data_IF_331961141007
#
_entry.id   IF_331961141007
#
_cell.length_a   1.000
_cell.length_b   1.000
_cell.length_c   1.000
_cell.angle_alpha   90.00
_cell.angle_beta   90.00
_cell.angle_gamma   90.00
#
_symmetry.space_group_name_H-M   'P 1'
#
loop_
_entity.id
_entity.type
_entity.pdbx_description
1 polymer ?
#
# COMPACT_ATOMS: atom_id res chain seq x y z
N UNK A 1 6.18 12.40 45.68
CA UNK A 1 5.30 12.27 44.92
C UNK A 1 5.44 12.06 43.72
N UNK A 2 5.88 10.75 42.52
CA UNK A 2 5.95 11.11 40.90
C UNK A 2 4.78 10.99 40.63
N UNK A 3 4.38 11.63 39.62
CA UNK A 3 3.51 11.76 38.61
C UNK A 3 3.82 10.41 37.23
N UNK A 4 2.97 9.71 37.16
CA UNK A 4 3.08 8.37 36.28
C UNK A 4 2.61 9.25 35.08
N UNK A 5 3.96 8.86 34.00
CA UNK A 5 4.29 9.31 32.79
C UNK A 5 3.02 8.23 31.89
N UNK A 6 2.10 8.17 31.24
CA UNK A 6 1.30 7.69 30.68
C UNK A 6 1.70 7.36 29.53
N UNK A 7 2.50 6.52 28.41
CA UNK A 7 3.00 6.16 27.44
C UNK A 7 1.91 6.10 26.71
N UNK A 8 1.76 6.86 26.01
CA UNK A 8 0.36 6.55 24.51
C UNK A 8 1.50 6.10 23.52
N UNK A 9 1.58 4.52 23.46
CA UNK A 9 1.94 3.76 22.64
C UNK A 9 1.32 3.95 21.23
N UNK A 10 1.23 5.08 20.01
CA UNK A 10 0.87 4.82 19.04
C UNK A 10 1.43 3.23 18.40
N UNK A 11 0.48 2.05 18.35
CA UNK A 11 0.78 0.98 17.45
C UNK A 11 0.10 1.35 16.09
N UNK A 12 0.79 2.23 14.98
CA UNK A 12 0.56 1.47 13.65
C UNK A 12 0.34 0.14 13.58
N UNK A 13 -0.64 -0.70 13.49
CA UNK A 13 -0.36 -1.72 13.10
C UNK A 13 -1.04 -1.64 11.58
N UNK A 14 0.92 -2.08 10.68
CA UNK A 14 0.53 -2.58 9.45
C UNK A 14 0.45 -4.00 9.37
N UNK A 15 -0.75 -4.34 9.38
CA UNK A 15 -0.89 -5.72 9.00
C UNK A 15 -0.98 -6.39 7.87
N UNK A 16 0.64 -6.93 7.64
CA UNK A 16 1.46 -7.38 6.67
C UNK A 16 0.48 -8.70 7.20
N UNK A 17 -0.29 -9.58 5.80
CA UNK A 17 -0.70 -11.20 6.80
C UNK A 17 0.32 -12.47 6.49
N UNK A 18 0.03 -12.90 6.50
CA UNK A 18 0.47 -14.00 7.16
C UNK A 18 -0.29 -15.29 6.28
N UNK A 19 -0.10 -15.41 4.72
CA UNK A 19 -0.46 -16.30 4.15
C UNK A 19 -0.06 -17.81 4.63
N UNK A 20 -0.78 -18.68 5.25
CA UNK A 20 -0.68 -20.19 6.10
C UNK A 20 -0.16 -21.02 4.68
N UNK A 21 0.33 -21.21 4.33
CA UNK A 21 0.35 -22.53 3.07
C UNK A 21 0.17 -23.53 3.31
N UNK A 22 -1.25 -23.73 3.06
CA UNK A 22 -1.77 -24.66 2.44
C UNK A 22 -1.41 -25.84 2.10
N UNK A 23 -0.72 -26.77 2.78
CA UNK A 23 0.26 -28.00 2.33
C UNK A 23 -0.48 -28.98 2.07
N UNK A 24 -1.00 -29.42 0.79
CA UNK A 24 -2.09 -30.30 0.13
C UNK A 24 -0.52 -31.80 0.44
N UNK A 25 -0.68 -32.95 1.11
CA UNK A 25 -0.35 -34.08 1.35
C UNK A 25 -1.20 -34.79 1.41
N UNK A 26 -1.24 -35.36 -0.23
CA UNK A 26 -1.95 -36.85 -0.30
C UNK A 26 -1.17 -37.97 0.46
N UNK A 27 -1.67 -38.92 1.00
CA UNK A 27 -1.57 -40.59 0.89
C UNK A 27 -0.66 -41.15 2.10
N UNK A 28 -1.06 -42.01 2.71
CA UNK A 28 -0.71 -43.42 2.82
C UNK A 28 -0.64 -44.00 4.14
N UNK A 29 -1.02 -44.01 5.42
CA UNK A 29 -1.09 -45.88 5.77
C UNK A 29 -0.55 -45.68 7.64
N UNK A 30 -1.33 -46.28 8.09
CA UNK A 30 -1.15 -46.84 9.53
C UNK A 30 -0.73 -46.16 10.89
N UNK A 31 -1.60 -46.51 11.30
CA UNK A 31 -1.91 -46.31 12.40
C UNK A 31 -1.29 -47.13 13.83
N UNK A 32 -0.49 -47.26 14.63
CA UNK A 32 -1.38 -47.96 15.70
C UNK A 32 -1.38 -46.99 17.42
N UNK A 33 -2.70 -46.75 17.99
CA UNK A 33 -3.15 -46.87 19.06
C UNK A 33 -2.17 -46.88 20.25
N UNK A 34 -2.38 -45.60 21.60
CA UNK A 34 -2.81 -46.29 23.06
C UNK A 34 -2.94 -44.83 23.70
N UNK A 35 -3.82 -44.39 24.26
CA UNK A 35 -4.44 -44.41 25.57
C UNK A 35 -3.83 -44.11 26.69
N UNK A 36 -4.39 -43.11 27.66
CA UNK A 36 -5.19 -42.57 28.89
C UNK A 36 -5.38 -41.36 28.90
N UNK A 37 -6.25 -40.98 29.22
CA UNK A 37 -7.22 -40.28 30.21
C UNK A 37 -6.49 -39.54 31.72
N UNK A 38 -7.22 -38.44 32.06
CA UNK A 38 -8.03 -38.57 32.68
C UNK A 38 -7.90 -36.99 33.17
N UNK A 39 -9.28 -36.63 33.54
CA UNK A 39 -10.31 -36.13 34.57
C UNK A 39 -9.80 -34.21 34.86
N UNK A 40 -10.54 -33.86 34.80
CA UNK A 40 -12.00 -33.26 35.46
C UNK A 40 -11.69 -32.39 36.73
N UNK A 41 -12.10 -30.77 36.58
CA UNK A 41 -13.08 -30.84 37.99
C UNK A 41 -13.57 -29.01 37.27
N UNK A 42 -14.84 -28.74 37.20
CA UNK A 42 -16.03 -27.99 37.29
C UNK A 42 -15.30 -26.82 38.85
N UNK A 43 -16.06 -25.63 38.25
CA UNK A 43 -17.02 -25.13 39.50
C UNK A 43 -17.28 -23.32 38.54
N UNK A 44 -18.21 -22.82 38.33
CA UNK A 44 -19.29 -22.40 39.07
C UNK A 44 -19.12 -20.78 39.52
N UNK A 45 -19.79 -20.11 39.01
CA UNK A 45 -20.66 -18.63 39.23
C UNK A 45 -21.06 -18.67 40.35
N UNK A 46 -21.54 -17.33 41.12
CA UNK A 46 -22.76 -16.70 40.33
C UNK A 46 -22.61 -15.59 40.84
N UNK A 47 -23.02 -14.37 40.04
CA UNK A 47 -25.08 -14.03 40.59
C UNK A 47 -24.87 -12.28 41.48
N UNK A 48 -24.72 -11.51 40.47
CA UNK A 48 -26.05 -10.31 41.12
C UNK A 48 -25.54 -9.45 41.94
N UNK A 49 -25.57 -7.81 42.19
CA UNK A 49 -26.49 -7.11 41.86
C UNK A 49 -26.49 -5.39 41.69
N UNK A 50 -27.58 -4.88 41.15
CA UNK A 50 -28.39 -3.36 41.38
C UNK A 50 -27.76 -2.56 41.51
N UNK A 51 -28.33 -1.45 40.52
CA UNK A 51 -28.66 0.10 40.69
C UNK A 51 -29.27 0.43 41.78
N UNK A 52 -29.12 1.87 42.15
CA UNK A 52 -30.17 2.56 42.61
C UNK A 52 -30.00 3.85 41.53
N UNK A 53 -30.98 4.17 40.99
CA UNK A 53 -31.24 5.39 40.53
C UNK A 53 -31.26 6.92 41.33
N UNK A 54 -31.04 8.11 41.23
CA UNK A 54 -31.50 9.37 41.64
C UNK A 54 -31.33 10.24 40.37
N UNK A 55 -32.63 10.95 40.26
CA UNK A 55 -32.47 12.20 39.45
C UNK A 55 -32.96 13.46 40.15
N UNK A 56 -32.82 14.51 39.26
CA UNK A 56 -33.45 15.72 39.51
C UNK A 56 -31.90 16.91 39.38
N UNK A 57 -31.97 17.80 38.59
CA UNK A 57 -33.07 19.06 38.42
C UNK A 57 -32.43 20.09 37.26
N UNK A 58 -33.16 20.52 36.14
CA UNK A 58 -32.56 21.45 35.16
C UNK A 58 -33.24 22.85 36.26
N UNK A 59 -32.78 23.81 35.97
CA UNK A 59 -33.54 24.98 35.36
C UNK A 59 -32.71 25.84 34.13
N UNK A 60 -33.12 26.13 33.13
CA UNK A 60 -34.21 27.10 32.97
C UNK A 60 -33.96 28.31 31.58
N UNK A 61 -34.27 28.28 30.64
CA UNK A 61 -34.29 29.37 30.21
C UNK A 61 -32.78 30.55 29.63
N UNK A 62 -33.04 30.71 28.60
CA UNK A 62 -32.95 31.85 27.24
C UNK A 62 -32.74 33.63 27.45
N UNK A 63 -31.88 34.28 26.52
CA UNK A 63 -32.99 34.72 25.32
C UNK A 63 -32.34 34.24 23.91
N UNK A 64 -33.46 34.67 23.25
CA UNK A 64 -33.37 34.67 21.81
C UNK A 64 -32.67 35.70 21.40
N UNK A 65 -32.09 36.09 20.25
CA UNK A 65 -32.07 36.73 19.17
C UNK A 65 -32.49 36.37 18.00
N UNK A 66 -32.96 36.99 16.73
CA UNK A 66 -33.42 36.73 15.92
C UNK A 66 -32.47 37.07 14.39
N UNK A 67 -32.08 36.22 13.45
CA UNK A 67 -31.16 36.42 12.84
C UNK A 67 -32.49 36.47 11.29
N UNK A 68 -32.71 36.94 10.70
CA UNK A 68 -33.74 36.92 9.27
C UNK A 68 -33.33 35.91 7.95
N UNK A 69 -33.78 35.57 7.60
CA UNK A 69 -33.36 34.63 6.55
C UNK A 69 -33.17 35.65 5.07
N UNK A 70 -31.66 35.33 4.34
CA UNK A 70 -31.45 35.72 3.39
C UNK A 70 -31.98 34.14 1.76
N UNK A 71 -33.06 34.93 1.30
CA UNK A 71 -33.35 33.93 0.33
C UNK A 71 -32.41 34.35 -1.07
N UNK A 72 -31.47 33.15 -1.10
CA UNK A 72 -30.99 33.22 -3.22
C UNK A 72 -31.80 32.42 -3.47
N UNK A 73 -31.59 32.96 -4.92
CA UNK A 73 -32.65 32.31 -6.16
C UNK A 73 -32.01 30.78 -6.28
N UNK A 74 -33.08 29.47 -6.19
CA UNK A 74 -32.48 28.24 -7.24
C UNK A 74 -32.49 28.78 -8.52
N UNK A 75 -31.94 28.74 -9.08
CA UNK A 75 -31.88 28.25 -11.10
C UNK A 75 -32.50 27.15 -11.18
N UNK A 76 -33.35 26.93 -11.47
CA UNK A 76 -33.98 25.22 -12.20
C UNK A 76 -32.84 25.24 -13.68
N UNK A 77 -31.85 23.96 -13.49
CA UNK A 77 -31.80 23.36 -14.43
C UNK A 77 -32.63 22.42 -15.32
N UNK A 78 -32.76 22.81 -16.62
CA UNK A 78 -33.63 21.92 -17.46
C UNK A 78 -31.87 20.83 -18.24
N UNK A 79 -32.48 19.50 -17.39
CA UNK A 79 -32.03 18.25 -17.82
C UNK A 79 -31.91 18.47 -19.29
N UNK A 80 -30.73 18.84 -19.97
CA UNK A 80 -30.26 18.30 -21.65
C UNK A 80 -29.41 17.09 -21.86
N UNK A 81 -30.28 16.49 -22.72
CA UNK A 81 -29.76 14.51 -22.86
C UNK A 81 -28.02 15.04 -23.29
N UNK A 82 -27.21 14.24 -22.49
CA UNK A 82 -25.66 14.53 -23.20
C UNK A 82 -25.47 13.87 -24.65
N UNK A 83 -25.55 14.68 -25.77
CA UNK A 83 -24.59 14.15 -27.00
C UNK A 83 -23.52 13.54 -26.62
N UNK A 84 -23.36 12.50 -27.12
CA UNK A 84 -22.21 11.70 -27.40
C UNK A 84 -20.89 12.66 -28.10
N UNK A 85 -19.99 13.12 -27.16
CA UNK A 85 -19.10 14.13 -27.26
C UNK A 85 -17.72 12.65 -27.94
N UNK A 86 -16.88 13.41 -29.09
CA UNK A 86 -15.87 12.43 -29.73
C UNK A 86 -14.56 12.17 -28.93
N UNK A 87 -14.72 11.18 -28.69
CA UNK A 87 -12.91 10.47 -27.90
C UNK A 87 -11.99 11.47 -28.54
N UNK A 88 -12.43 12.33 -27.90
CA UNK A 88 -10.59 13.10 -28.02
C UNK A 88 -9.79 12.19 -27.09
N UNK A 89 -9.41 11.67 -27.70
CA UNK A 89 -7.87 10.81 -27.51
C UNK A 89 -6.35 11.89 -27.06
N UNK A 90 -6.77 12.05 -25.98
CA UNK A 90 -5.66 12.83 -25.07
C UNK A 90 -4.36 12.03 -25.24
N UNK A 91 -3.61 13.37 -25.27
CA UNK A 91 -1.73 12.98 -25.61
C UNK A 91 -1.69 12.47 -24.40
N UNK A 92 -0.78 11.59 -24.40
CA UNK A 92 0.00 10.56 -23.27
C UNK A 92 0.81 12.19 -22.91
N UNK A 93 0.99 11.81 -21.51
CA UNK A 93 1.64 13.12 -21.33
C UNK A 93 2.62 11.64 -20.53
N UNK A 94 3.86 12.04 -21.48
CA UNK A 94 4.68 10.63 -21.13
C UNK A 94 5.16 11.37 -19.79
N UNK A 95 6.13 10.76 -18.91
CA UNK A 95 6.41 10.93 -17.85
C UNK A 95 7.79 11.41 -18.86
N UNK A 96 8.21 12.79 -18.93
CA UNK A 96 9.39 13.40 -19.22
C UNK A 96 10.46 13.07 -18.38
N UNK A 97 11.30 12.69 -17.88
CA UNK A 97 12.33 12.97 -16.50
C UNK A 97 12.95 11.39 -16.65
N UNK A 98 13.96 11.27 -16.12
CA UNK A 98 15.02 10.04 -15.35
C UNK A 98 13.84 9.37 -14.83
N UNK A 99 14.39 8.29 -14.77
CA UNK A 99 13.50 6.94 -14.11
C UNK A 99 13.04 7.38 -12.35
N UNK A 100 11.86 6.87 -11.76
CA UNK A 100 12.03 7.07 -10.87
C UNK A 100 12.80 6.00 -9.69
N UNK A 101 13.74 6.09 -9.06
CA UNK A 101 14.51 5.50 -8.52
C UNK A 101 13.89 5.73 -7.20
N UNK A 102 12.95 4.60 -6.45
CA UNK A 102 12.89 5.24 -4.90
C UNK A 102 12.90 4.02 -3.75
N UNK A 103 12.68 4.86 -2.58
CA UNK A 103 12.37 3.66 -1.60
C UNK A 103 11.07 3.22 -0.81
N UNK A 104 10.80 2.57 -0.51
CA UNK A 104 9.82 2.51 0.32
C UNK A 104 10.54 3.10 2.28
N UNK A 105 9.69 4.10 2.64
CA UNK A 105 10.43 4.91 3.93
C UNK A 105 9.12 4.61 4.89
N UNK A 106 9.81 4.57 6.09
CA UNK A 106 9.02 4.71 6.81
C UNK A 106 9.07 6.48 7.47
N UNK A 107 8.36 6.76 7.94
CA UNK A 107 8.28 8.14 8.67
C UNK A 107 7.46 8.76 10.12
N UNK A 108 7.93 9.61 10.47
CA UNK A 108 7.44 9.96 12.03
C UNK A 108 6.11 10.74 11.77
N UNK A 109 6.61 12.18 11.25
CA UNK A 109 5.78 13.43 10.96
C UNK A 109 5.20 14.11 11.57
N UNK A 110 5.90 13.82 13.00
CA UNK A 110 5.82 14.41 14.11
C UNK A 110 7.20 15.27 15.19
N UNK A 111 7.43 15.96 15.78
CA UNK A 111 8.48 16.39 16.91
C UNK A 111 9.53 15.63 17.47
N UNK A 112 8.79 14.45 18.26
CA UNK A 112 9.64 13.29 18.51
C UNK A 112 10.19 12.45 17.79
N UNK A 113 9.95 12.61 16.86
CA UNK A 113 10.27 12.17 15.01
C UNK A 113 11.34 12.80 14.46
N UNK A 114 11.11 13.70 14.26
CA UNK A 114 11.89 15.06 13.10
C UNK A 114 12.99 14.80 13.21
N UNK A 115 14.58 14.39 13.81
CA UNK A 115 15.46 13.76 13.94
C UNK A 115 16.03 12.42 12.50
N UNK A 116 15.07 11.60 13.12
CA UNK A 116 15.05 10.42 12.26
C UNK A 116 14.38 10.76 10.73
N UNK A 117 13.34 11.32 10.45
CA UNK A 117 12.72 12.02 9.51
C UNK A 117 13.92 12.69 8.95
N UNK A 118 14.73 13.37 8.91
CA UNK A 118 16.01 14.18 7.95
C UNK A 118 16.70 12.98 8.18
N UNK A 119 17.42 12.60 9.27
CA UNK A 119 18.00 11.26 8.67
C UNK A 119 17.91 10.68 7.53
N UNK A 120 16.09 10.36 7.18
CA UNK A 120 15.84 9.39 6.32
C UNK A 120 16.36 9.71 4.91
N UNK A 121 16.05 11.25 5.13
CA UNK A 121 15.71 12.11 3.98
C UNK A 121 17.67 11.93 3.70
N UNK A 122 18.60 12.08 4.13
CA UNK A 122 19.63 12.37 3.91
C UNK A 122 20.41 11.33 3.61
N UNK A 123 19.85 9.92 3.83
CA UNK A 123 19.96 8.77 3.62
C UNK A 123 19.08 8.05 2.24
N UNK A 124 18.10 8.71 1.54
CA UNK A 124 17.71 8.96 0.41
C UNK A 124 18.82 9.69 -0.70
N UNK A 125 18.95 10.92 -0.65
CA UNK A 125 19.75 11.72 -1.19
C UNK A 125 21.14 10.71 -1.15
N UNK A 126 21.39 10.61 -0.24
CA UNK A 126 23.11 9.70 0.12
C UNK A 126 23.48 8.48 -0.78
N UNK A 127 22.29 7.72 -1.00
CA UNK A 127 22.21 6.84 -2.25
C UNK A 127 21.98 7.62 -3.65
N UNK A 128 21.72 8.77 -3.81
CA UNK A 128 21.41 9.46 -4.83
C UNK A 128 19.92 8.79 -5.86
N UNK A 129 19.25 8.28 -4.61
CA UNK A 129 17.64 8.39 -5.15
C UNK A 129 17.01 9.48 -5.43
N UNK A 130 15.80 9.68 -6.53
CA UNK A 130 15.07 11.01 -6.09
C UNK A 130 13.71 10.90 -6.16
N UNK A 131 13.09 9.78 -5.27
CA UNK A 131 11.99 9.05 -5.08
C UNK A 131 12.01 8.49 -4.18
N UNK A 132 10.87 9.01 -3.23
CA UNK A 132 10.53 8.05 -1.75
C UNK A 132 8.68 7.68 -2.09
N UNK A 133 8.71 6.35 -1.78
CA UNK A 133 7.37 6.02 -1.31
C UNK A 133 6.77 6.07 0.08
N UNK A 134 5.48 6.75 0.04
CA UNK A 134 4.69 7.39 1.37
C UNK A 134 3.47 6.20 1.33
N UNK A 135 2.75 5.77 2.61
CA UNK A 135 1.59 5.37 2.89
C UNK A 135 1.20 6.47 3.86
N UNK A 136 0.02 6.95 2.90
CA UNK A 136 -0.90 7.78 3.50
C UNK A 136 -2.21 7.28 3.83
N UNK A 137 -2.46 6.79 5.21
CA UNK A 137 -3.78 6.07 6.05
C UNK A 137 -5.16 7.12 5.74
N UNK A 138 -6.11 6.72 4.93
CA UNK A 138 -7.22 7.80 5.16
C UNK A 138 -7.98 8.26 6.42
N UNK A 139 -7.86 6.75 7.41
CA UNK A 139 -8.57 6.75 8.44
C UNK A 139 -7.21 7.69 9.63
N UNK A 140 -5.90 8.06 9.24
CA UNK A 140 -5.03 8.77 10.27
C UNK A 140 -5.50 10.53 9.41
N UNK A 141 -5.68 10.76 8.91
CA UNK A 141 -6.10 12.10 7.94
C UNK A 141 -7.30 12.33 8.09
N UNK A 142 -8.58 12.02 7.78
CA UNK A 142 -9.84 12.20 8.06
C UNK A 142 -10.42 11.37 9.34
N UNK A 143 -10.44 11.62 10.57
CA UNK A 143 -11.00 10.82 11.43
C UNK A 143 -12.35 10.41 11.81
N UNK A 144 -12.92 11.57 10.96
CA UNK A 144 -14.41 11.85 10.84
C UNK A 144 -14.63 12.50 10.09
N UNK A 145 -16.16 12.28 9.31
CA UNK A 145 -16.76 13.21 8.17
C UNK A 145 -16.66 14.48 8.26
N UNK A 146 -15.92 15.66 9.21
CA UNK A 146 -15.35 17.07 8.91
C UNK A 146 -14.06 16.90 9.78
N UNK A 147 -13.42 16.25 10.32
CA UNK A 147 -12.91 15.87 11.59
C UNK A 147 -11.19 15.38 10.46
N UNK A 148 -10.68 16.57 9.90
CA UNK A 148 -9.46 16.16 9.51
C UNK A 148 -7.70 16.74 10.27
N UNK A 149 -7.12 15.86 9.80
CA UNK A 149 -6.03 16.23 11.21
C UNK A 149 -4.71 15.68 10.05
N UNK A 150 -4.46 16.47 8.99
CA UNK A 150 -3.15 16.47 8.08
C UNK A 150 -1.88 16.90 8.61
N UNK A 151 -1.74 17.29 10.12
CA UNK A 151 -0.29 17.83 10.42
C UNK A 151 0.52 17.10 9.89
N UNK A 152 0.85 15.82 10.40
CA UNK A 152 1.95 14.95 10.53
C UNK A 152 2.30 14.69 8.87
N UNK A 153 1.20 14.45 7.92
CA UNK A 153 1.61 14.81 6.44
C UNK A 153 2.12 15.59 5.68
N UNK A 154 1.38 17.04 6.66
CA UNK A 154 2.09 18.34 6.19
C UNK A 154 3.59 18.53 6.55
N UNK A 155 3.92 18.14 7.78
CA UNK A 155 5.74 18.05 8.13
C UNK A 155 6.58 17.20 6.90
N UNK A 156 5.73 16.10 6.70
CA UNK A 156 6.63 14.87 6.05
C UNK A 156 7.26 15.50 4.41
N UNK A 157 5.70 16.08 4.05
CA UNK A 157 5.73 16.50 2.11
C UNK A 157 6.31 17.42 2.08
N UNK A 158 6.34 18.71 3.33
CA UNK A 158 7.08 19.53 2.81
C UNK A 158 8.97 19.08 3.07
N UNK A 159 9.32 18.15 4.20
CA UNK A 159 10.73 17.81 4.08
C UNK A 159 11.37 16.87 3.17
N UNK A 160 10.56 16.39 2.23
CA UNK A 160 10.96 15.68 1.42
C UNK A 160 10.95 16.82 0.02
N UNK A 161 9.67 17.45 0.00
CA UNK A 161 9.76 18.34 -1.02
C UNK A 161 11.31 19.31 -1.10
N UNK A 162 11.07 19.92 0.16
CA UNK A 162 12.27 20.79 0.45
C UNK A 162 13.54 20.69 -0.02
N UNK A 163 13.76 19.02 0.50
CA UNK A 163 15.27 18.45 -0.27
C UNK A 163 15.36 18.13 -1.83
N UNK A 164 13.91 18.15 -2.31
CA UNK A 164 14.35 17.82 -4.05
C UNK A 164 14.00 16.61 -4.13
N UNK A 165 13.15 15.96 -3.44
CA UNK A 165 12.69 14.50 -3.46
C UNK A 165 11.06 13.87 -3.96
N UNK A 166 11.10 13.71 -5.28
CA UNK A 166 9.71 13.32 -5.67
C UNK A 166 9.04 12.21 -4.26
N UNK A 167 7.53 12.33 -4.27
CA UNK A 167 6.90 11.68 -3.41
C UNK A 167 5.79 10.87 -4.37
N UNK A 168 5.86 9.64 -4.16
CA UNK A 168 4.84 8.45 -4.66
C UNK A 168 3.76 8.63 -3.24
N UNK A 169 2.77 8.73 -3.49
CA UNK A 169 1.81 8.62 -1.97
C UNK A 169 0.94 7.55 -2.09
N UNK A 170 0.87 6.80 -1.65
CA UNK A 170 0.12 5.34 -1.60
C UNK A 170 -0.81 5.91 -0.75
N UNK A 171 -2.47 5.78 -0.92
CA UNK A 171 -3.47 6.38 -0.22
C UNK A 171 -4.21 5.41 -0.59
N UNK A 172 -4.83 4.71 0.70
CA UNK A 172 -5.93 3.57 1.41
C UNK A 172 -6.16 3.28 3.09
N UNK A 173 -6.93 2.56 3.41
CA UNK A 173 -7.13 2.10 4.46
C UNK A 173 -8.22 3.10 5.30
N UNK A 174 -9.73 3.00 4.73
CA UNK A 174 -11.04 4.00 4.90
C UNK A 174 -11.23 3.98 6.50
N UNK A 175 -11.18 5.19 7.08
CA UNK A 175 -11.81 5.07 8.20
C UNK A 175 -13.24 4.52 8.82
N UNK A 176 -13.14 3.93 9.80
CA UNK A 176 -14.91 2.68 10.27
C UNK A 176 -15.77 3.86 9.86
N UNK A 177 -15.75 4.75 10.06
CA UNK A 177 -17.25 5.98 9.34
C UNK A 177 -17.43 5.83 8.22
N UNK A 178 -16.80 5.48 7.01
CA UNK A 178 -16.48 5.36 5.72
C UNK A 178 -16.68 4.02 4.85
N UNK A 179 -16.51 2.47 6.46
CA UNK A 179 -16.49 1.54 5.67
C UNK A 179 -18.24 1.46 5.52
N UNK A 180 -18.28 0.21 4.54
CA UNK A 180 -19.54 -0.87 4.40
C UNK A 180 -19.47 -1.41 5.74
N UNK A 181 -20.46 -1.25 6.50
CA UNK A 181 -20.94 -2.38 7.36
C UNK A 181 -21.83 -3.87 6.95
N UNK A 182 -22.12 -3.82 5.68
CA UNK A 182 -23.34 -4.83 5.39
C UNK A 182 -21.75 -5.74 4.78
N UNK A 183 -20.61 -5.53 4.12
CA UNK A 183 -19.86 -6.30 3.48
C UNK A 183 -20.38 -6.64 1.87
N UNK A 184 -20.89 -5.85 1.21
CA UNK A 184 -21.55 -5.77 0.13
C UNK A 184 -20.25 -5.04 -0.71
N UNK A 185 -19.87 -4.06 0.13
CA UNK A 185 -18.98 -2.84 -1.14
C UNK A 185 -17.78 -2.86 0.44
N UNK A 186 -16.72 -2.42 0.20
CA UNK A 186 -15.93 -1.69 0.75
C UNK A 186 -16.18 -0.87 1.74
N UNK A 187 -16.57 0.19 1.13
CA UNK A 187 -16.75 1.99 1.34
C UNK A 187 -18.77 1.90 1.16
N UNK A 188 -18.79 2.76 2.04
CA UNK A 188 -20.43 2.97 1.88
C UNK A 188 -20.64 4.14 0.89
N UNK A 189 -19.84 5.31 0.77
CA UNK A 189 -19.98 6.41 -0.19
C UNK A 189 -18.69 6.44 -1.11
N UNK A 190 -18.67 6.60 -1.93
CA UNK A 190 -17.48 6.64 -3.21
C UNK A 190 -16.94 8.32 -3.07
N UNK A 191 -18.70 8.85 -2.72
CA UNK A 191 -17.62 10.70 -3.01
C UNK A 191 -17.40 10.87 -1.76
N UNK A 192 -17.13 10.05 -0.82
CA UNK A 192 -16.18 10.76 0.49
C UNK A 192 -15.06 10.25 0.26
N UNK A 193 -14.57 9.11 -0.47
CA UNK A 193 -13.57 8.97 -1.49
C UNK A 193 -12.78 10.29 -1.89
N UNK A 194 -13.39 10.18 -3.03
CA UNK A 194 -13.30 10.98 -4.08
C UNK A 194 -13.12 12.32 -3.83
N UNK A 195 -14.08 13.02 -2.43
CA UNK A 195 -13.64 14.31 -1.53
C UNK A 195 -11.84 14.04 -0.99
N UNK A 196 -11.81 13.07 -0.44
CA UNK A 196 -10.51 13.03 0.30
C UNK A 196 -9.79 12.84 -0.90
N UNK A 197 -9.53 11.95 -1.82
CA UNK A 197 -8.33 12.32 -2.90
C UNK A 197 -7.96 13.53 -3.64
N UNK A 198 -9.39 14.06 -3.66
CA UNK A 198 -9.37 16.01 -4.02
C UNK A 198 -8.34 16.54 -2.94
N UNK A 199 -8.92 16.30 -1.66
CA UNK A 199 -8.68 17.14 -0.64
C UNK A 199 -6.77 17.29 -0.87
N UNK A 200 -6.21 15.84 -0.67
CA UNK A 200 -5.39 15.91 -0.97
C UNK A 200 -4.65 16.00 -1.77
N UNK A 201 -4.81 16.01 -2.80
CA UNK A 201 -4.12 16.16 -3.87
C UNK A 201 -3.72 17.69 -4.20
N UNK A 202 -5.24 18.74 -4.05
CA UNK A 202 -5.59 20.16 -3.61
C UNK A 202 -4.28 20.76 -2.80
N UNK A 203 -4.23 20.05 -1.16
CA UNK A 203 -3.59 20.31 -0.40
C UNK A 203 -1.82 19.89 -1.20
N UNK A 204 -1.54 19.13 -1.33
CA UNK A 204 0.14 18.69 -1.88
C UNK A 204 -0.07 19.29 -3.58
N UNK A 205 -1.12 19.90 -4.09
CA UNK A 205 -0.61 20.51 -5.51
C UNK A 205 1.16 20.77 -5.67
N UNK A 206 1.46 20.13 -6.78
CA UNK A 206 3.15 20.44 -6.61
C UNK A 206 4.12 19.62 -6.22
N UNK A 207 3.73 19.51 -4.58
CA UNK A 207 4.93 18.63 -3.85
C UNK A 207 4.42 16.99 -3.95
N UNK A 208 3.41 16.36 -4.00
CA UNK A 208 3.30 15.01 -4.64
C UNK A 208 3.40 15.06 -5.56
N UNK A 209 4.02 14.13 -6.72
CA UNK A 209 3.91 14.51 -8.10
C UNK A 209 3.40 12.76 -8.38
N UNK A 210 2.93 11.94 -7.72
CA UNK A 210 2.35 10.96 -8.07
C UNK A 210 1.55 10.12 -6.59
N UNK A 211 0.07 9.83 -7.00
CA UNK A 211 -0.71 9.14 -6.35
C UNK A 211 -1.01 7.78 -6.68
N UNK A 212 -0.31 6.78 -5.72
CA UNK A 212 -0.53 5.15 -5.70
C UNK A 212 -1.92 4.79 -5.42
N UNK A 213 -3.09 4.29 -5.68
CA UNK A 213 -4.52 3.98 -5.38
C UNK A 213 -4.62 2.69 -4.91
N UNK A 214 -4.59 2.60 -3.32
CA UNK A 214 -4.62 1.29 -2.72
C UNK A 214 -3.47 0.55 -2.88
N UNK A 215 -3.40 -0.32 -1.98
CA UNK A 215 -1.81 -1.69 -1.99
C UNK A 215 -2.59 -2.74 -2.05
N UNK A 216 -2.16 -3.56 -2.42
CA UNK A 216 -1.94 -5.08 -2.41
C UNK A 216 -3.65 -5.53 -2.48
N UNK A 217 -4.92 -4.64 -3.45
CA UNK A 217 -5.92 -4.95 -3.25
C UNK A 217 -6.36 -6.46 -3.84
N UNK A 218 -5.62 -7.09 -4.50
CA UNK A 218 -6.09 -8.60 -4.42
C UNK A 218 -5.96 -9.45 -2.96
N UNK A 219 -5.37 -9.29 -1.80
CA UNK A 219 -5.26 -9.83 -0.68
C UNK A 219 -6.75 -9.18 0.24
N UNK A 220 -7.81 -10.25 0.46
CA UNK A 220 -8.75 -9.49 1.33
C UNK A 220 -8.27 -9.04 2.63
N UNK A 221 -7.44 -9.10 3.05
CA UNK A 221 -7.13 -8.29 4.48
C UNK A 221 -6.63 -6.67 4.22
N UNK A 222 -5.58 -6.68 2.93
CA UNK A 222 -5.23 -5.33 2.54
C UNK A 222 -6.30 -4.91 2.38
N UNK A 223 -7.02 -5.19 1.72
CA UNK A 223 -9.19 -5.26 1.38
C UNK A 223 -9.69 -4.25 1.83
N UNK A 224 -9.56 -4.80 2.92
CA UNK A 224 -10.63 -5.37 4.31
C UNK A 224 -11.58 -6.26 4.19
N UNK A 225 -11.59 -7.09 3.72
CA UNK A 225 -12.40 -7.99 3.35
C UNK A 225 -12.56 -9.23 1.84
N UNK A 226 -13.98 -9.58 1.16
CA UNK A 226 -13.36 -10.07 0.27
C UNK A 226 -12.86 -9.12 -0.90
N UNK A 227 -12.62 -9.80 -1.70
CA UNK A 227 -11.76 -9.03 -2.64
C UNK A 227 -12.65 -9.18 -3.81
N UNK A 228 -12.65 -7.64 -4.53
CA UNK A 228 -13.56 -7.46 -5.52
C UNK A 228 -12.89 -6.87 -6.57
N UNK A 229 -12.78 -6.93 -7.46
CA UNK A 229 -12.45 -6.49 -8.87
C UNK A 229 -13.20 -5.01 -9.00
N UNK A 230 -14.33 -5.22 -9.03
CA UNK A 230 -15.13 -4.02 -9.21
C UNK A 230 -15.38 -2.95 -8.28
N UNK A 231 -15.19 -3.12 -7.15
CA UNK A 231 -15.03 -2.53 -5.83
C UNK A 231 -13.80 -1.48 -5.79
N UNK A 232 -12.28 -1.95 -6.27
CA UNK A 232 -11.43 -1.43 -6.55
C UNK A 232 -11.55 -0.73 -8.40
N UNK A 233 -12.16 -0.98 -8.95
CA UNK A 233 -12.45 -0.37 -9.99
C UNK A 233 -13.05 1.13 -9.73
N UNK A 234 -13.83 1.34 -9.14
CA UNK A 234 -14.92 2.22 -8.82
C UNK A 234 -13.89 2.91 -7.87
N UNK A 235 -13.50 2.63 -7.03
CA UNK A 235 -12.00 3.34 -6.33
C UNK A 235 -11.21 4.03 -7.14
N UNK A 236 -10.57 2.99 -7.67
CA UNK A 236 -9.84 3.93 -9.04
C UNK A 236 -10.13 4.89 -9.44
N UNK A 237 -11.80 4.87 -10.50
CA UNK A 237 -12.15 6.23 -10.72
C UNK A 237 -12.57 7.39 -9.90
N UNK A 238 -13.04 6.77 -8.95
CA UNK A 238 -13.30 7.77 -7.73
C UNK A 238 -11.76 8.81 -7.44
N UNK A 239 -10.95 8.18 -7.20
CA UNK A 239 -9.70 8.72 -7.12
C UNK A 239 -8.93 9.63 -8.11
N UNK A 240 -9.07 8.86 -9.07
CA UNK A 240 -8.87 9.16 -10.44
C UNK A 240 -9.20 11.25 -10.61
N UNK A 241 -10.41 11.18 -10.50
CA UNK A 241 -11.32 12.46 -10.87
C UNK A 241 -11.13 13.40 -9.30
N UNK A 242 -10.85 12.28 -8.33
CA UNK A 242 -10.39 13.97 -7.33
C UNK A 242 -9.00 14.22 -8.03
N UNK A 243 -8.12 13.34 -7.89
CA UNK A 243 -6.49 14.22 -8.23
C UNK A 243 -6.97 14.73 -9.16
N UNK A 244 -7.40 14.16 -10.46
CA UNK A 244 -7.12 15.19 -11.52
C UNK A 244 -8.25 16.74 -10.93
N UNK A 245 -9.26 16.41 -10.79
CA UNK A 245 -9.27 17.50 -10.50
C UNK A 245 -9.23 18.63 -9.54
N UNK A 246 -8.48 18.31 -8.65
CA UNK A 246 -7.24 19.27 -7.82
C UNK A 246 -6.22 19.29 -8.11
N UNK A 247 -5.37 18.62 -8.74
CA UNK A 247 -4.07 18.50 -9.67
C UNK A 247 -4.19 18.00 -11.33
N UNK A 248 -4.11 18.29 -11.84
CA UNK A 248 -4.12 17.38 -13.43
C UNK A 248 -2.99 17.27 -13.93
N UNK A 249 -1.62 17.45 -13.06
CA UNK A 249 -0.40 17.20 -13.34
C UNK A 249 0.17 16.34 -12.21
N UNK A 250 -0.83 15.72 -11.39
CA UNK A 250 -0.25 14.64 -10.41
C UNK A 250 -0.76 13.39 -11.31
N UNK A 251 -0.06 12.37 -11.11
CA UNK A 251 0.30 10.92 -11.57
C UNK A 251 -0.68 10.00 -11.03
N UNK A 252 -1.66 9.56 -11.51
CA UNK A 252 -2.29 8.43 -10.90
C UNK A 252 -2.16 6.92 -11.30
N UNK A 253 -1.11 6.62 -10.12
CA UNK A 253 -0.76 5.27 -10.20
C UNK A 253 -1.97 4.21 -9.70
N UNK A 254 -2.16 2.87 -10.33
CA UNK A 254 -2.59 1.75 -10.00
C UNK A 254 -1.70 0.96 -9.33
N UNK A 255 -2.74 0.94 -7.97
CA UNK A 255 -2.26 -0.17 -6.64
C UNK A 255 -1.56 -1.16 -7.13
N UNK A 256 -0.30 -1.47 -6.74
CA UNK A 256 0.67 -2.95 -6.80
C UNK A 256 0.06 -3.93 -6.08
N UNK A 257 -0.16 -4.78 -7.36
CA UNK A 257 -0.75 -5.87 -7.06
C UNK A 257 0.03 -7.16 -6.19
N UNK A 258 0.03 -7.77 -5.04
CA UNK A 258 1.18 -8.84 -4.76
C UNK A 258 1.04 -10.17 -5.22
N UNK A 259 1.93 -10.28 -5.31
CA UNK A 259 2.11 -12.02 -6.16
C UNK A 259 1.85 -13.14 -5.52
N UNK A 260 0.88 -13.66 -6.06
CA UNK A 260 0.19 -14.99 -5.33
C UNK A 260 -0.20 -16.00 -6.55
N UNK A 261 0.02 -17.25 -5.80
CA UNK A 261 -1.03 -18.18 -6.41
C UNK A 261 -2.38 -18.44 -5.93
N UNK A 262 -2.46 -17.74 -5.38
CA UNK A 262 -4.23 -18.41 -4.55
C UNK A 262 -5.79 -17.44 -5.63
N UNK A 263 -5.78 -18.28 -5.55
CA UNK A 263 -7.80 -18.04 -6.16
C UNK A 263 -8.72 -18.33 -5.16
N UNK A 264 -8.75 -17.72 -4.33
CA UNK A 264 -9.76 -17.79 -2.86
C UNK A 264 -10.36 -15.94 -2.87
N UNK A 265 -10.80 -15.39 -3.32
CA UNK A 265 -11.68 -13.96 -2.72
C UNK A 265 -11.63 -13.75 -1.53
N UNK A 266 -12.06 -14.83 -0.34
CA UNK A 266 -11.85 -14.59 0.98
C UNK A 266 -10.86 -14.40 1.58
N UNK A 267 -9.41 -14.91 0.89
CA UNK A 267 -8.09 -14.89 1.33
C UNK A 267 -7.37 -13.59 -0.29
N UNK A 268 -7.28 -14.29 -1.30
CA UNK A 268 -6.29 -13.57 -1.98
C UNK A 268 -6.62 -14.07 -3.81
N UNK A 269 -6.79 -13.05 -4.37
CA UNK A 269 -6.90 -13.30 -5.61
C UNK A 269 -5.24 -13.53 -6.67
N UNK A 270 -4.85 -14.28 -7.57
CA UNK A 270 -3.44 -14.49 -7.82
C UNK A 270 -3.92 -13.12 -9.21
N UNK A 271 -2.16 -12.46 -8.62
CA UNK A 271 -2.03 -10.92 -9.47
C UNK A 271 -2.43 -10.98 -10.82
N UNK A 272 -2.09 -11.99 -11.44
CA UNK A 272 -1.85 -11.86 -13.38
C UNK A 272 -3.62 -11.77 -13.18
N UNK A 273 -4.19 -12.81 -12.31
CA UNK A 273 -6.14 -12.98 -12.56
C UNK A 273 -6.40 -11.86 -12.66
N UNK A 274 -5.94 -11.38 -11.52
CA UNK A 274 -6.87 -9.80 -10.60
C UNK A 274 -6.79 -9.02 -12.02
N UNK A 275 -5.76 -8.92 -12.10
CA UNK A 275 -4.93 -7.46 -13.26
C UNK A 275 -6.15 -7.77 -14.56
N UNK A 276 -6.25 -9.50 -15.32
CA UNK A 276 -6.71 -9.75 -16.18
C UNK A 276 -8.35 -9.36 -15.78
N UNK A 277 -8.61 -9.77 -15.05
CA UNK A 277 -10.65 -9.64 -14.30
C UNK A 277 -10.47 -8.38 -14.54
N UNK A 278 -9.64 -7.44 -14.24
CA UNK A 278 -9.73 -5.61 -14.14
C UNK A 278 -9.98 -5.27 -14.97
N UNK A 279 -8.74 -5.34 -16.38
CA UNK A 279 -9.10 -5.28 -18.16
C UNK A 279 -10.19 -5.66 -18.96
N UNK A 280 -10.95 -6.63 -18.32
CA UNK A 280 -11.72 -6.97 -18.61
C UNK A 280 -13.30 -6.63 -18.16
N UNK A 281 -13.21 -5.97 -17.23
CA UNK A 281 -14.46 -5.69 -15.95
C UNK A 281 -15.58 -4.64 -17.05
N UNK A 282 -16.18 -4.82 -17.12
CA UNK A 282 -17.40 -3.57 -17.83
C UNK A 282 -16.48 -3.57 -19.32
N UNK A 283 -15.98 -4.53 -20.08
CA UNK A 283 -15.45 -3.88 -21.19
C UNK A 283 -13.98 -2.93 -21.31
N UNK A 284 -13.45 -2.94 -20.05
CA UNK A 284 -12.15 -2.27 -19.81
C UNK A 284 -12.88 -0.67 -19.64
N UNK A 285 -13.71 -0.44 -19.43
CA UNK A 285 -13.72 0.96 -19.37
C UNK A 285 -13.45 1.78 -17.99
N UNK A 286 -12.70 0.79 -16.86
CA UNK A 286 -12.42 1.74 -15.60
C UNK A 286 -10.43 1.61 -16.04
N UNK A 287 -10.25 1.14 -17.58
CA UNK A 287 -8.81 1.40 -17.73
C UNK A 287 -7.94 2.36 -18.11
N UNK A 288 -9.20 3.79 -18.61
CA UNK A 288 -8.89 5.12 -18.56
C UNK A 288 -8.47 6.17 -17.22
N UNK A 289 -8.64 5.19 -16.16
CA UNK A 289 -8.49 6.00 -14.80
C UNK A 289 -6.77 5.98 -13.76
N UNK A 290 -6.31 5.61 -14.89
CA UNK A 290 -4.78 5.54 -14.08
C UNK A 290 -3.64 5.70 -14.93
N UNK A 291 -2.80 6.51 -14.58
CA UNK A 291 -1.85 7.01 -15.67
C UNK A 291 -0.03 5.81 -15.94
N UNK A 292 0.02 5.52 -14.60
CA UNK A 292 1.20 4.14 -14.10
C UNK A 292 0.25 3.26 -14.24
N UNK A 293 0.66 1.99 -14.24
CA UNK A 293 0.92 0.62 -13.68
C UNK A 293 2.12 0.61 -12.18
N UNK A 294 1.16 0.63 -11.14
CA UNK A 294 1.79 -0.18 -10.52
C UNK A 294 2.06 -1.68 -10.14
N UNK A 295 2.83 -2.19 -9.50
CA UNK A 295 3.33 -3.74 -9.75
C UNK A 295 4.15 -3.73 -8.20
N UNK A 296 4.06 -5.11 -7.75
CA UNK A 296 5.36 -5.66 -6.51
C UNK A 296 5.40 -6.92 -7.17
N UNK A 297 6.73 -7.10 -6.50
CA UNK A 297 7.63 -8.03 -7.07
C UNK A 297 8.33 -8.59 -5.72
N UNK A 298 7.70 -9.72 -5.18
CA UNK A 298 8.56 -10.50 -4.19
C UNK A 298 9.00 -11.78 -4.46
N UNK A 299 10.53 -12.32 -4.39
CA UNK A 299 10.84 -13.19 -5.27
C UNK A 299 11.54 -14.33 -4.40
N UNK A 300 11.03 -13.79 -2.97
CA UNK A 300 11.50 -14.57 -1.59
C UNK A 300 13.20 -15.13 -1.82
N UNK A 301 13.51 -16.42 -1.98
CA UNK A 301 15.28 -16.31 -2.05
C UNK A 301 15.29 -16.81 -3.44
N UNK A 302 14.52 -16.31 -4.81
CA UNK A 302 15.10 -16.73 -6.12
C UNK A 302 15.70 -15.50 -6.46
N UNK A 303 16.96 -15.64 -7.02
CA UNK A 303 17.55 -14.64 -7.70
C UNK A 303 16.99 -13.55 -8.80
N UNK A 304 17.66 -12.03 -9.09
CA UNK A 304 16.69 -11.83 -10.17
C UNK A 304 16.23 -12.23 -11.82
N UNK A 305 17.49 -12.93 -11.57
CA UNK A 305 17.47 -13.49 -13.93
C UNK A 305 16.65 -14.65 -13.25
N UNK A 306 16.21 -15.13 -12.21
CA UNK A 306 15.87 -16.46 -12.70
C UNK A 306 14.62 -16.46 -13.23
N UNK A 307 13.63 -17.27 -13.43
CA UNK A 307 12.31 -17.25 -14.10
C UNK A 307 11.44 -18.35 -14.25
N UNK A 308 10.30 -18.39 -13.80
CA UNK A 308 9.30 -20.30 -14.23
C UNK A 308 8.66 -19.85 -15.38
N UNK A 309 9.01 -21.09 -16.29
CA UNK A 309 9.40 -22.42 -16.01
C UNK A 309 10.92 -22.14 -16.37
N UNK A 310 11.46 -21.08 -17.24
CA UNK A 310 12.16 -21.36 -18.10
C UNK A 310 13.65 -22.05 -17.32
N UNK A 311 14.04 -20.56 -16.06
CA UNK A 311 14.98 -21.00 -15.28
C UNK A 311 14.66 -20.60 -14.25
N UNK A 312 14.05 -22.22 -13.79
CA UNK A 312 13.11 -21.71 -12.39
C UNK A 312 14.20 -21.97 -10.78
N UNK A 313 15.86 -21.92 -11.48
CA UNK A 313 16.76 -22.33 -10.25
C UNK A 313 16.58 -23.10 -9.14
N UNK A 314 16.76 -23.57 -8.12
CA UNK A 314 16.80 -25.33 -7.21
C UNK A 314 16.19 -24.74 -5.73
N UNK A 315 15.69 -23.59 -5.69
CA UNK A 315 14.85 -23.55 -4.03
C UNK A 315 14.04 -23.92 -3.83
N UNK A 316 13.33 -23.74 -2.53
CA UNK A 316 12.28 -24.64 -2.07
C UNK A 316 10.68 -23.31 -2.82
N UNK A 317 10.77 -22.44 -3.35
CA UNK A 317 10.18 -21.56 -4.41
C UNK A 317 10.21 -21.71 -5.88
N UNK A 318 11.19 -22.56 -6.28
CA UNK A 318 11.37 -22.47 -7.50
C UNK A 318 10.21 -23.07 -8.28
N UNK A 319 9.52 -23.71 -7.48
CA UNK A 319 8.28 -24.26 -8.53
C UNK A 319 6.88 -23.25 -8.44
N UNK A 320 7.03 -22.62 -7.52
CA UNK A 320 5.45 -21.35 -7.73
C UNK A 320 6.06 -20.10 -8.69
N UNK A 321 5.63 -19.96 -9.63
CA UNK A 321 5.42 -19.16 -10.66
C UNK A 321 5.03 -17.72 -10.23
N UNK A 322 4.35 -17.86 -9.02
CA UNK A 322 4.14 -16.35 -8.13
C UNK A 322 5.88 -15.39 -7.67
N UNK A 323 6.62 -16.09 -7.43
CA UNK A 323 7.42 -15.60 -6.48
C UNK A 323 8.93 -15.41 -7.29
N UNK A 324 8.91 -14.65 -7.91
CA UNK A 324 9.97 -14.03 -9.56
C UNK A 324 9.81 -13.52 -9.33
N UNK A 325 11.06 -12.09 -9.42
CA UNK A 325 11.55 -10.58 -9.57
C UNK A 325 10.98 -10.52 -10.69
N UNK A 326 10.85 -11.50 -11.91
CA UNK A 326 10.18 -11.36 -13.42
C UNK A 326 9.14 -11.78 -13.24
N UNK A 327 8.23 -12.06 -12.30
CA UNK A 327 6.81 -12.12 -12.10
C UNK A 327 5.78 -10.96 -13.16
N UNK A 328 6.72 -9.57 -12.74
CA UNK A 328 5.91 -8.85 -13.30
C UNK A 328 6.05 -8.63 -15.27
N UNK A 329 6.75 -9.43 -15.35
CA UNK A 329 6.79 -9.56 -17.25
C UNK A 329 5.54 -9.96 -17.66
N UNK A 330 5.00 -10.91 -16.48
CA UNK A 330 3.38 -11.58 -16.76
C UNK A 330 1.96 -10.20 -16.44
N UNK A 331 2.88 -9.47 -15.77
CA UNK A 331 1.24 -8.16 -15.49
C UNK A 331 1.80 -7.40 -17.10
N UNK A 332 2.62 -7.31 -17.22
CA UNK A 332 3.16 -6.43 -18.82
C UNK A 332 2.57 -6.73 -19.77
N UNK A 333 2.25 -8.11 -19.68
CA UNK A 333 2.05 -9.20 -20.52
C UNK A 333 0.73 -9.32 -21.03
N UNK A 334 -0.12 -9.11 -19.97
CA UNK A 334 -1.48 -8.77 -19.88
C UNK A 334 -1.89 -7.24 -20.58
N UNK A 335 -1.50 -6.29 -19.48
CA UNK A 335 -1.51 -5.18 -20.28
C UNK A 335 -1.12 -4.76 -22.15
N UNK A 336 -0.33 -5.64 -22.70
CA UNK A 336 0.42 -5.83 -23.66
C UNK A 336 -1.02 -6.77 -24.56
N UNK A 337 -1.82 -7.37 -24.02
CA UNK A 337 -2.69 -8.63 -24.72
C UNK A 337 -4.17 -7.25 -24.34
N UNK A 338 -4.45 -6.85 -23.98
CA UNK A 338 -5.55 -5.87 -23.40
C UNK A 338 -4.56 -4.29 -24.57
N UNK A 339 -3.88 -4.11 -25.13
CA UNK A 339 -3.48 -2.69 -26.31
C UNK A 339 -3.05 -1.63 -25.45
N UNK A 340 -2.76 -2.05 -23.72
CA UNK A 340 -2.14 -0.91 -23.03
C UNK A 340 -0.65 -0.91 -22.87
N UNK A 341 -0.27 0.40 -23.21
CA UNK A 341 1.32 0.44 -23.43
C UNK A 341 1.59 2.06 -22.15
N UNK A 342 1.13 1.79 -21.43
CA UNK A 342 1.56 2.44 -20.12
C UNK A 342 2.48 2.00 -19.75
N UNK A 343 3.93 3.18 -19.11
CA UNK A 343 4.31 2.71 -18.31
C UNK A 343 4.17 2.18 -17.19
N UNK A 344 5.14 1.06 -16.15
CA UNK A 344 5.00 0.39 -14.97
C UNK A 344 5.92 0.59 -14.17
N UNK A 345 5.19 1.44 -12.84
CA UNK A 345 6.19 1.08 -12.33
C UNK A 345 6.38 -0.24 -10.82
N UNK A 346 7.47 -0.46 -10.41
CA UNK A 346 7.59 -1.65 -9.56
C UNK A 346 7.48 -1.20 -8.42
N UNK A 347 6.49 -0.84 -7.54
CA UNK A 347 6.43 0.38 -6.38
C UNK A 347 7.22 -0.52 -5.20
N UNK A 348 6.79 -1.91 -4.88
CA UNK A 348 7.43 -2.89 -4.05
C UNK A 348 8.35 -3.45 -4.95
N UNK A 349 9.49 -3.91 -4.33
CA UNK A 349 10.44 -4.77 -4.34
C UNK A 349 11.84 -4.55 -3.39
N UNK A 350 12.11 -6.27 -3.60
CA UNK A 350 13.25 -6.35 -2.84
C UNK A 350 13.72 -8.05 -1.95
N UNK A 351 14.45 -8.42 -1.44
CA UNK A 351 15.04 -9.69 -0.63
C UNK A 351 15.33 -9.52 0.57
N UNK A 352 15.02 -10.32 1.58
CA UNK A 352 14.87 -10.34 2.93
C UNK A 352 16.21 -11.09 2.97
N UNK A 353 16.90 -10.96 4.21
CA UNK A 353 18.17 -11.74 4.86
C UNK A 353 17.93 -12.32 5.98
N UNK A 354 18.66 -13.28 6.08
CA UNK A 354 18.09 -14.09 8.00
C UNK A 354 16.99 -13.92 8.67
N UNK A 355 15.60 -14.08 7.57
CA UNK A 355 14.77 -13.56 8.24
C UNK A 355 13.92 -14.87 9.39
N UNK A 356 13.57 -14.76 10.56
CA UNK A 356 13.28 -15.77 11.06
C UNK A 356 11.25 -15.55 10.97
N UNK A 357 10.73 -14.57 10.86
CA UNK A 357 9.76 -14.64 10.93
C UNK A 357 8.89 -15.28 10.58
N UNK A 358 7.73 -15.60 10.83
CA UNK A 358 6.81 -17.28 10.55
C UNK A 358 6.17 -16.74 8.78
N UNK A 359 6.58 -17.76 7.48
CA UNK A 359 6.14 -17.42 6.49
C UNK A 359 7.83 -17.05 5.16
N UNK A 360 8.46 -16.12 6.23
CA UNK A 360 9.76 -15.72 5.75
C UNK A 360 11.01 -16.21 5.82
N UNK A 361 10.80 -17.44 6.39
CA UNK A 361 12.18 -18.27 6.57
C UNK A 361 13.12 -18.16 5.23
N UNK A 362 12.43 -17.93 4.17
CA UNK A 362 13.52 -18.13 2.98
C UNK A 362 14.63 -16.87 2.92
N UNK A 363 13.92 -16.19 4.23
CA UNK A 363 15.39 -15.02 4.29
C UNK A 363 16.91 -15.75 4.86
N UNK A 364 16.65 -16.82 5.27
CA UNK A 364 17.70 -17.14 5.48
C UNK A 364 18.85 -18.30 4.33
N UNK A 365 18.37 -18.36 3.22
CA UNK A 365 18.74 -18.46 1.78
C UNK A 365 19.75 -17.66 1.30
N UNK A 366 19.45 -16.19 1.91
CA UNK A 366 19.64 -14.62 1.32
C UNK A 366 20.82 -14.15 2.00
N UNK A 367 21.97 -13.93 1.91
CA UNK A 367 23.34 -13.51 2.40
C UNK A 367 22.86 -11.75 2.38
N UNK A 368 23.47 -11.31 3.13
CA UNK A 368 23.31 -9.57 3.26
C UNK A 368 24.28 -9.07 1.58
N UNK A 369 24.95 -9.75 1.26
CA UNK A 369 25.90 -9.74 -0.35
C UNK A 369 25.30 -9.90 -1.34
N UNK A 370 24.25 -10.95 -0.88
CA UNK A 370 23.03 -11.78 -2.25
C UNK A 370 22.14 -10.42 -2.27
N UNK A 371 21.25 -10.16 -0.80
CA UNK A 371 20.71 -8.95 -1.18
C UNK A 371 21.14 -7.43 -2.08
N UNK A 372 22.47 -7.32 -1.89
CA UNK A 372 22.90 -6.06 -1.93
C UNK A 372 23.04 -6.48 -3.94
N UNK A 373 23.74 -7.61 -4.09
CA UNK A 373 23.46 -8.25 -5.85
C UNK A 373 22.52 -8.11 -6.26
N UNK A 374 21.37 -8.59 -5.85
CA UNK A 374 20.16 -8.53 -6.29
C UNK A 374 19.43 -7.50 -6.43
N UNK A 375 19.31 -6.53 -5.83
CA UNK A 375 18.77 -5.41 -5.65
C UNK A 375 19.36 -4.74 -6.94
N UNK A 376 21.40 -4.96 -6.63
CA UNK A 376 21.52 -4.09 -8.30
C UNK A 376 21.27 -4.40 -9.47
N UNK A 377 21.07 -6.09 -9.04
CA UNK A 377 20.78 -6.52 -10.32
C UNK A 377 19.26 -6.38 -10.64
N UNK A 378 18.22 -6.43 -10.07
CA UNK A 378 16.77 -5.86 -10.72
C UNK A 378 16.86 -4.43 -11.35
N UNK A 379 17.40 -3.52 -10.84
CA UNK A 379 17.62 -2.13 -11.67
C UNK A 379 17.99 -2.21 -13.10
N UNK A 380 19.15 -3.19 -12.96
CA UNK A 380 19.97 -3.34 -14.33
C UNK A 380 19.02 -4.28 -15.26
N UNK A 381 18.42 -5.16 -14.63
CA UNK A 381 17.40 -5.42 -15.74
C UNK A 381 16.24 -4.48 -15.98
N UNK A 382 16.04 -3.90 -14.92
CA UNK A 382 14.57 -2.84 -15.35
C UNK A 382 15.50 -1.91 -16.88
N UNK A 383 16.76 -1.38 -16.48
CA UNK A 383 17.04 -0.11 -17.33
C UNK A 383 17.62 -1.41 -18.94
N UNK A 384 17.90 -2.46 -18.90
CA UNK A 384 18.15 -3.33 -19.98
C UNK A 384 16.67 -3.81 -20.93
N UNK A 385 16.23 -4.46 -20.15
CA UNK A 385 15.63 -5.86 -20.54
C UNK A 385 14.40 -5.17 -20.70
N UNK A 386 13.97 -4.14 -20.11
CA UNK A 386 12.66 -3.44 -19.66
C UNK A 386 12.31 -1.91 -19.80
N UNK A 387 13.55 -1.31 -20.05
CA UNK A 387 13.44 0.39 -20.31
C UNK A 387 12.38 0.19 -21.39
N UNK A 388 11.97 -0.15 -22.27
CA UNK A 388 11.18 0.92 -22.82
C UNK A 388 9.58 1.03 -22.03
N UNK A 389 9.46 0.05 -21.01
CA UNK A 389 8.16 -0.18 -20.37
C UNK A 389 7.98 0.12 -18.70
N UNK A 390 9.20 -0.22 -18.59
CA UNK A 390 9.42 -0.28 -16.46
C UNK A 390 10.08 1.02 -16.79
N UNK A 391 9.74 2.22 -15.63
CA UNK A 391 10.01 3.60 -15.35
C UNK A 391 10.44 3.97 -14.14
N UNK A 392 10.00 3.15 -13.06
CA UNK A 392 10.14 3.19 -12.06
C UNK A 392 10.62 2.07 -11.35
N UNK A 393 11.14 2.28 -10.06
CA UNK A 393 11.67 1.11 -9.01
C UNK A 393 11.36 1.59 -7.53
N UNK A 394 11.00 0.88 -6.63
CA UNK A 394 10.87 1.32 -5.57
C UNK A 394 11.08 -0.04 -4.90
N UNK A 395 12.63 0.31 -4.08
CA UNK A 395 13.53 -0.85 -2.88
C UNK A 395 12.54 -1.08 -1.89
N UNK A 396 11.65 -2.00 -1.61
CA UNK A 396 11.13 -2.50 -0.03
C UNK A 396 12.61 -2.70 0.73
N UNK A 397 12.71 -2.04 1.97
CA UNK A 397 12.63 -0.82 2.76
C UNK A 397 13.78 -0.11 2.57
N UNK A 398 13.85 0.87 3.01
CA UNK A 398 15.39 1.65 3.43
C UNK A 398 15.09 1.52 5.00
N UNK A 399 14.64 1.95 5.99
CA UNK A 399 14.74 2.51 7.53
C UNK A 399 13.83 1.35 8.14
N UNK A 400 12.78 0.42 7.92
CA UNK A 400 11.74 0.12 8.72
C UNK A 400 12.64 -0.56 10.25
N UNK A 401 14.05 -0.49 10.06
CA UNK A 401 14.60 -1.53 10.96
C UNK A 401 14.76 -0.20 12.32
N UNK A 402 14.83 0.96 12.07
CA UNK A 402 14.74 1.74 13.02
C UNK A 402 13.66 2.00 13.57
N UNK A 403 12.67 1.34 13.57
CA UNK A 403 11.11 1.21 14.00
C UNK A 403 10.33 0.13 14.54
N UNK A 404 10.91 -1.49 14.06
CA UNK A 404 10.50 -2.60 13.96
C UNK A 404 11.51 -3.31 14.78
N UNK A 405 10.80 -3.87 15.72
CA UNK A 405 12.19 -4.74 16.32
C UNK A 405 12.63 -6.01 15.31
N UNK A 406 13.96 -6.81 15.84
CA UNK A 406 14.62 -7.40 14.80
C UNK A 406 13.68 -8.91 14.66
N UNK A 407 12.67 -9.35 15.42
CA UNK A 407 11.82 -10.26 15.17
C UNK A 407 10.57 -9.91 13.80
N UNK A 408 10.04 -8.79 13.88
CA UNK A 408 9.57 -8.04 13.09
C UNK A 408 9.95 -8.61 11.47
N UNK A 409 9.10 -8.86 10.59
CA UNK A 409 9.28 -9.64 9.00
C UNK A 409 9.94 -8.48 8.83
N UNK A 410 9.66 -7.11 8.81
CA UNK A 410 9.71 -6.08 8.15
C UNK A 410 11.32 -5.82 8.11
N UNK A 411 12.29 -5.76 9.07
CA UNK A 411 13.48 -5.74 9.87
C UNK A 411 14.42 -6.03 8.99
N UNK A 412 14.50 -7.39 8.24
CA UNK A 412 15.71 -7.75 7.60
C UNK A 412 15.48 -7.85 6.09
N UNK A 413 14.08 -7.06 5.35
CA UNK A 413 14.56 -6.02 4.35
C UNK A 413 15.01 -5.04 4.13
N UNK A 414 14.95 -4.38 5.35
CA UNK A 414 15.64 -3.05 5.33
C UNK A 414 17.57 -2.77 4.79
N UNK A 415 17.61 -1.91 4.10
CA UNK A 415 18.63 -1.48 3.93
C UNK A 415 19.97 -0.51 4.45
N UNK A 416 19.16 -0.31 5.99
CA UNK A 416 19.82 0.44 7.09
C UNK A 416 19.64 -0.92 8.34
N UNK A 417 20.51 -0.50 9.30
CA UNK A 417 20.69 -0.79 10.46
C UNK A 417 19.57 -0.06 11.44
N UNK A 418 19.23 -0.09 12.36
CA UNK A 418 18.44 0.65 13.51
C UNK A 418 19.07 1.39 14.09
N UNK A 419 20.29 2.09 13.95
CA UNK A 419 21.12 2.83 14.30
C UNK A 419 21.17 3.89 12.59
N UNK A 420 20.74 3.58 11.67
CA UNK A 420 21.15 4.34 10.37
C UNK A 420 22.20 3.95 9.59
N UNK A 421 22.94 3.52 10.67
CA UNK A 421 24.37 2.73 9.62
C UNK A 421 24.09 2.01 8.22
N UNK A 422 24.42 2.21 7.30
CA UNK A 422 24.27 1.29 5.86
C UNK A 422 25.12 -0.01 6.30
N UNK A 423 23.56 -0.84 5.44
CA UNK A 423 24.18 -2.43 5.12
C UNK A 423 24.82 -2.25 3.47
N UNK A 424 25.29 -3.56 3.45
CA UNK A 424 25.96 -3.48 2.01
C UNK A 424 25.08 -3.34 0.81
N UNK A 425 23.90 -3.77 1.18
CA UNK A 425 22.91 -3.16 0.19
C UNK A 425 22.51 -1.57 0.14
N UNK A 426 22.71 -1.29 0.96
CA UNK A 426 22.77 0.57 0.59
C UNK A 426 23.95 0.80 -0.12
N UNK A 427 24.61 0.52 -0.04
CA UNK A 427 26.30 0.98 -0.30
C UNK A 427 26.15 0.16 -1.71
N UNK A 428 25.97 -1.19 -1.90
CA UNK A 428 25.74 -1.17 -3.67
C UNK A 428 24.64 -0.40 -4.37
N UNK A 429 23.59 -0.02 -3.68
CA UNK A 429 22.55 0.90 -4.59
C UNK A 429 23.17 2.16 -4.51
N UNK A 430 23.85 2.74 -3.40
CA UNK A 430 24.58 3.76 -3.45
C UNK A 430 26.12 4.32 -4.39
N UNK A 431 26.51 2.92 -4.83
CA UNK A 431 27.60 2.85 -6.46
C UNK A 431 27.03 2.72 -7.38
N UNK A 432 25.81 2.32 -7.46
CA UNK A 432 25.17 1.83 -8.53
C UNK A 432 25.16 3.13 -9.78
N UNK A 433 25.43 2.89 -11.00
CA UNK A 433 24.46 4.09 -11.72
C UNK A 433 23.38 4.68 -11.34
N UNK A 434 22.99 5.72 -12.06
CA UNK A 434 22.09 6.07 -11.54
C UNK A 434 21.32 6.91 -13.36
N UNK A 435 19.94 6.76 -13.14
CA UNK A 435 19.36 7.36 -14.61
C UNK A 435 20.40 8.67 -14.98
#
# INVERSE_FOLDING_TARGET
MPKSLRKTVLVAVVLLLLVPAVVACGGGGNKPTATSESTVATTASPVRSSSPTTATTAPTQAPTAAASPMTSPVAQATATTPSAAPTATMPMQQASGDAAYGFNVFTWGNEAGQQNDVRTVEMVQGAGFNWVRLHFYWSDIQRGPDWWDPLAIDNIVNQYHDAGINILATVSNPPDWARDTSGERLITNLADWQNFTFFMADRYKGKVQAWEIWNEQNLASTFGGTVRVQDYAELLQGAYQGVKAADNSALVVFGGLTPTGVNDPSIAIDDVQYLRSFYEYQGGSYTEFFDIMGMHANATDNGPDLMYPDNPGVGKWSQDPSFYFRRVQQLHDVMTEHGDTRASWITEFGWTTANQAPGYEYGANVTAQQQADYLVRAFQIARSDWAEWCKGLFVWNLNFSVVTEPSDEKYPWAVLNSDFSPRPAYEALRAMPKP
#
